data_IF_036849347100
#
_entry.id   IF_036849347100
#
_cell.length_a   1.000
_cell.length_b   1.000
_cell.length_c   1.000
_cell.angle_alpha   90.00
_cell.angle_beta   90.00
_cell.angle_gamma   90.00
#
_symmetry.space_group_name_H-M   'P 1'
#
loop_
_entity.id
_entity.type
_entity.pdbx_description
1 polymer ?
#
# COMPACT_ATOMS: atom_id res chain seq x y z
N UNK A 1 28.91 11.57 2.36
CA UNK A 1 28.88 10.02 3.13
C UNK A 1 27.19 10.19 4.17
N UNK A 2 26.25 9.34 3.33
CA UNK A 2 25.26 8.74 4.54
C UNK A 2 26.05 7.98 6.23
N UNK A 3 26.13 8.64 7.27
CA UNK A 3 26.48 7.87 8.34
C UNK A 3 25.60 6.52 8.40
N UNK A 4 26.26 5.73 8.13
CA UNK A 4 25.55 4.45 8.97
C UNK A 4 25.19 4.63 10.08
N UNK A 5 23.87 4.63 10.31
CA UNK A 5 23.10 4.82 11.82
C UNK A 5 23.69 3.52 12.72
N UNK A 6 24.01 3.58 13.02
CA UNK A 6 24.56 2.51 13.89
C UNK A 6 23.68 1.55 14.65
N UNK A 7 22.73 0.58 14.14
CA UNK A 7 21.37 0.36 14.46
C UNK A 7 21.88 -0.68 15.57
N UNK A 8 21.83 -0.18 16.87
CA UNK A 8 21.89 -1.11 18.07
C UNK A 8 21.11 -2.72 18.38
N UNK A 9 21.77 -3.35 17.89
CA UNK A 9 21.01 -4.54 18.47
C UNK A 9 20.28 -4.93 19.56
N UNK A 10 18.92 -5.11 19.05
CA UNK A 10 17.72 -5.18 20.18
C UNK A 10 17.23 -6.79 20.06
N UNK A 11 16.78 -7.64 20.99
CA UNK A 11 16.17 -8.48 21.23
C UNK A 11 14.80 -8.64 20.50
N UNK A 12 14.21 -9.86 20.31
CA UNK A 12 12.93 -9.82 19.67
C UNK A 12 12.08 -9.79 21.15
N UNK A 13 12.57 -10.40 22.12
CA UNK A 13 11.92 -9.87 23.42
C UNK A 13 11.63 -8.51 23.90
N UNK A 14 13.28 -7.87 23.65
CA UNK A 14 12.92 -6.30 23.72
C UNK A 14 11.36 -5.15 23.17
N UNK A 15 11.87 -5.91 21.67
CA UNK A 15 10.63 -5.26 20.58
C UNK A 15 9.35 -5.96 20.57
N UNK A 16 9.06 -6.99 21.42
CA UNK A 16 8.01 -7.55 21.65
C UNK A 16 7.33 -6.71 22.60
N UNK A 17 7.96 -6.34 23.67
CA UNK A 17 7.90 -5.10 25.04
C UNK A 17 7.57 -3.79 24.60
N UNK A 18 8.28 -3.57 23.52
CA UNK A 18 7.85 -1.88 22.85
C UNK A 18 8.07 -2.01 21.56
N UNK A 19 7.31 -2.03 20.73
CA UNK A 19 7.30 -1.87 19.42
C UNK A 19 7.76 -0.49 18.35
N UNK A 20 8.20 0.81 19.66
CA UNK A 20 8.69 1.50 19.06
C UNK A 20 10.28 1.51 18.70
N UNK A 21 10.95 0.46 19.30
CA UNK A 21 12.25 0.15 19.08
C UNK A 21 12.57 -0.71 17.82
N UNK A 22 10.99 -1.01 16.72
CA UNK A 22 11.58 -1.58 15.61
C UNK A 22 12.84 -0.92 14.97
N UNK A 23 12.86 0.42 14.62
CA UNK A 23 13.62 0.87 13.77
C UNK A 23 15.01 0.37 14.09
N UNK A 24 14.95 0.23 15.31
CA UNK A 24 16.59 -0.38 15.87
C UNK A 24 16.54 -1.84 15.66
N UNK A 25 16.01 -2.63 14.77
CA UNK A 25 15.91 -4.16 15.00
C UNK A 25 17.10 -4.02 13.62
N UNK A 26 17.90 -5.12 13.28
CA UNK A 26 18.85 -5.62 12.68
C UNK A 26 18.24 -5.45 11.13
N UNK A 27 18.47 -5.24 9.53
CA UNK A 27 18.11 -5.82 8.67
C UNK A 27 17.52 -6.98 8.40
N UNK A 28 18.28 -8.08 8.86
CA UNK A 28 18.39 -9.22 9.05
C UNK A 28 17.26 -10.14 9.31
N UNK A 29 16.89 -9.11 10.88
CA UNK A 29 15.94 -9.31 11.69
C UNK A 29 14.42 -8.96 11.77
N UNK A 30 14.44 -7.69 10.79
CA UNK A 30 12.85 -7.11 10.49
C UNK A 30 12.34 -7.89 8.95
N UNK A 31 11.67 -8.73 9.68
CA UNK A 31 10.65 -9.52 8.90
C UNK A 31 9.09 -9.03 8.84
N UNK A 32 8.44 -9.19 7.78
CA UNK A 32 6.92 -9.35 7.75
C UNK A 32 5.95 -9.50 9.21
N UNK A 33 6.29 -10.39 9.52
CA UNK A 33 5.95 -10.96 10.56
C UNK A 33 6.18 -9.96 12.09
N UNK A 34 7.21 -9.46 12.48
CA UNK A 34 7.76 -8.67 12.99
C UNK A 34 6.83 -7.27 13.02
N UNK A 35 6.88 -6.69 11.25
CA UNK A 35 6.13 -5.42 10.81
C UNK A 35 5.03 -6.09 11.02
N UNK A 36 4.02 -6.59 10.92
CA UNK A 36 2.66 -7.18 11.11
C UNK A 36 2.23 -6.81 12.84
N UNK A 37 3.27 -7.23 13.52
CA UNK A 37 3.16 -7.47 14.80
C UNK A 37 3.40 -5.93 15.36
N UNK A 38 4.36 -5.13 14.88
CA UNK A 38 4.69 -3.67 14.92
C UNK A 38 3.37 -2.87 14.80
N UNK A 39 2.49 -2.87 13.91
CA UNK A 39 1.32 -2.47 13.13
C UNK A 39 -0.14 -2.87 14.39
N UNK A 40 0.08 -4.31 14.40
CA UNK A 40 -1.18 -4.29 15.61
C UNK A 40 -1.39 -3.90 16.69
N UNK A 41 -0.23 -3.97 17.19
CA UNK A 41 -0.02 -2.91 18.48
C UNK A 41 -0.12 -1.54 18.15
N UNK A 42 0.64 -0.69 17.03
CA UNK A 42 0.11 0.42 17.20
C UNK A 42 -1.67 0.73 16.84
N UNK A 43 -2.06 -0.19 15.82
CA UNK A 43 -3.88 0.00 15.61
C UNK A 43 -4.05 -0.25 17.30
N UNK A 44 -3.69 -1.24 17.78
CA UNK A 44 -4.49 -1.48 18.97
C UNK A 44 -4.62 -0.12 20.37
N UNK A 45 -3.14 0.58 19.84
CA UNK A 45 -2.94 1.56 21.36
C UNK A 45 -3.18 3.12 20.35
N UNK A 46 -2.96 2.88 19.29
CA UNK A 46 -3.12 4.37 18.96
C UNK A 46 -4.46 4.75 18.32
N UNK A 47 -5.55 3.41 17.42
CA UNK A 47 -6.28 4.07 16.81
C UNK A 47 -7.33 4.78 17.38
N UNK A 48 -7.79 6.03 16.53
CA UNK A 48 -8.97 7.12 16.84
C UNK A 48 -10.64 5.62 16.32
N UNK A 49 -10.41 5.35 14.75
CA UNK A 49 -11.26 4.92 14.60
C UNK A 49 -11.20 3.52 13.63
N UNK A 50 -11.76 2.50 13.53
CA UNK A 50 -11.88 1.14 12.72
C UNK A 50 -12.92 0.78 11.76
N UNK A 51 -12.37 1.03 10.75
CA UNK A 51 -13.66 0.60 9.78
C UNK A 51 -13.46 -0.31 9.01
N UNK A 52 -14.43 -0.67 7.99
CA UNK A 52 -14.18 -1.92 7.06
C UNK A 52 -13.21 -1.57 6.26
N UNK A 53 -13.13 -0.91 5.50
CA UNK A 53 -11.73 -0.37 4.59
C UNK A 53 -10.65 0.83 4.73
N UNK A 54 -10.77 1.17 6.57
CA UNK A 54 -10.32 2.43 7.31
C UNK A 54 -10.09 2.15 8.29
N UNK A 55 -8.46 2.31 8.41
CA UNK A 55 -7.65 2.77 10.22
C UNK A 55 -7.27 4.00 9.92
N UNK A 56 -7.89 4.97 11.19
CA UNK A 56 -7.58 6.02 11.48
C UNK A 56 -7.01 6.04 12.87
N UNK A 57 -5.38 6.72 12.76
CA UNK A 57 -4.41 6.69 14.27
C UNK A 57 -4.46 8.34 14.47
N UNK A 58 -4.47 7.95 15.92
CA UNK A 58 -3.62 9.33 16.61
C UNK A 58 -2.67 9.64 15.74
N UNK A 59 -2.00 10.75 15.97
CA UNK A 59 -0.78 11.36 15.59
C UNK A 59 0.33 10.74 15.40
N UNK A 60 0.77 10.16 16.74
CA UNK A 60 1.62 9.61 17.17
C UNK A 60 1.53 8.20 16.64
N UNK A 61 0.48 7.26 16.55
CA UNK A 61 0.19 6.07 16.14
C UNK A 61 0.89 6.23 13.82
N UNK A 62 0.29 7.45 13.64
CA UNK A 62 0.28 7.51 12.44
C UNK A 62 1.88 7.88 12.21
N UNK A 63 2.51 8.95 12.72
CA UNK A 63 3.83 9.07 12.60
C UNK A 63 5.03 7.66 12.48
N UNK A 64 4.30 7.12 13.50
CA UNK A 64 4.92 5.51 13.01
C UNK A 64 4.78 4.75 12.36
N UNK A 65 3.67 5.11 11.97
CA UNK A 65 3.11 3.54 10.45
C UNK A 65 3.90 4.41 9.67
N UNK A 66 4.02 5.87 9.05
CA UNK A 66 4.80 6.69 8.47
C UNK A 66 6.00 6.41 8.14
N UNK A 67 6.72 6.05 9.33
CA UNK A 67 8.24 6.11 9.45
C UNK A 67 8.43 4.69 9.17
N UNK A 68 7.52 3.27 9.04
CA UNK A 68 7.52 1.96 8.75
C UNK A 68 7.13 1.84 7.35
N UNK A 69 6.12 2.46 6.96
CA UNK A 69 6.15 2.06 5.49
C UNK A 69 7.12 3.25 4.48
N UNK A 70 7.29 4.08 4.49
CA UNK A 70 7.87 5.35 3.89
C UNK A 70 9.55 4.77 4.15
N UNK A 71 10.17 4.55 5.07
CA UNK A 71 11.30 4.49 5.56
C UNK A 71 12.15 2.57 5.77
N UNK A 72 11.65 2.13 6.98
CA UNK A 72 11.88 0.73 6.93
C UNK A 72 11.06 0.03 5.29
N UNK A 73 10.69 -0.04 4.54
CA UNK A 73 10.06 -0.81 3.71
C UNK A 73 11.54 -0.40 2.53
N UNK A 74 11.67 1.23 1.98
CA UNK A 74 12.37 1.37 1.04
C UNK A 74 13.91 0.59 1.29
N UNK A 75 14.18 0.92 2.87
CA UNK A 75 15.90 0.27 3.18
C UNK A 75 15.62 -1.68 3.15
N UNK A 76 14.09 -1.84 3.07
CA UNK A 76 14.14 -3.99 3.24
C UNK A 76 14.02 -4.24 1.72
N UNK A 77 14.42 -5.02 1.20
CA UNK A 77 14.10 -5.52 -0.35
C UNK A 77 13.37 -6.74 -0.21
N UNK A 78 12.80 -7.21 0.79
CA UNK A 78 12.01 -8.45 1.38
C UNK A 78 10.60 -7.76 1.63
N UNK A 79 10.23 -6.76 2.26
CA UNK A 79 9.42 -5.91 2.50
C UNK A 79 8.80 -5.48 1.37
N UNK A 80 9.18 -4.71 0.25
CA UNK A 80 9.36 -4.47 -0.78
C UNK A 80 8.87 -4.88 -1.72
N UNK A 81 8.45 -5.92 -1.71
CA UNK A 81 8.20 -7.44 -2.42
C UNK A 81 6.58 -7.88 -1.40
N UNK A 82 6.30 -7.95 -0.05
CA UNK A 82 5.34 -8.21 0.42
C UNK A 82 3.91 -8.09 0.40
N UNK A 83 3.14 -8.26 -0.71
CA UNK A 83 1.87 -8.05 -0.81
C UNK A 83 0.88 -7.61 0.07
N UNK A 84 1.49 -8.44 0.98
CA UNK A 84 0.35 -8.12 2.06
C UNK A 84 0.46 -7.02 2.93
N UNK A 85 1.59 -6.84 3.57
CA UNK A 85 1.87 -5.81 3.77
C UNK A 85 1.48 -4.34 2.78
N UNK A 86 1.47 -4.38 1.40
CA UNK A 86 1.34 -3.54 0.80
C UNK A 86 -0.71 -3.29 0.71
N UNK A 87 -1.23 -4.36 0.92
CA UNK A 87 -2.73 -3.73 0.85
C UNK A 87 -2.60 -3.40 2.25
N UNK A 88 -2.21 -4.18 3.25
CA UNK A 88 -2.32 -3.43 4.63
C UNK A 88 -2.29 -2.01 4.65
N UNK A 89 -0.91 -1.27 4.25
CA UNK A 89 -0.63 0.10 4.08
C UNK A 89 -1.59 0.82 3.59
N UNK A 90 -2.11 -0.01 2.53
CA UNK A 90 -3.75 0.74 1.59
C UNK A 90 -4.90 1.27 2.53
N UNK A 91 -5.18 0.41 3.84
CA UNK A 91 -5.98 0.45 5.25
C UNK A 91 -5.76 1.68 5.55
N UNK A 92 -4.27 2.52 5.87
CA UNK A 92 -4.06 3.38 6.54
C UNK A 92 -4.17 4.77 6.11
N UNK A 93 -3.39 4.48 4.28
CA UNK A 93 -3.21 5.40 3.82
C UNK A 93 -2.66 4.52 2.50
N UNK A 94 -2.87 5.40 1.58
CA UNK A 94 -3.32 4.53 -0.08
C UNK A 94 -1.87 5.36 -0.87
N UNK A 95 -1.45 6.57 -0.20
CA UNK A 95 0.82 7.01 -0.86
C UNK A 95 1.06 5.65 0.13
N UNK A 96 1.29 5.13 0.86
CA UNK A 96 2.13 3.88 1.26
C UNK A 96 2.87 2.72 0.09
N UNK A 97 1.51 2.41 -0.47
CA UNK A 97 2.11 1.99 -1.87
C UNK A 97 3.14 2.04 -2.88
N UNK A 98 3.45 3.81 -2.55
CA UNK A 98 4.71 4.14 -3.02
C UNK A 98 6.12 3.56 -2.66
N UNK A 99 6.53 3.54 -1.86
CA UNK A 99 7.57 2.46 -1.49
C UNK A 99 7.49 1.03 -1.63
N UNK A 100 6.64 0.45 -2.51
CA UNK A 100 6.76 -1.24 -2.77
C UNK A 100 6.91 -0.89 -4.25
N UNK A 101 7.38 -2.22 -4.38
CA UNK A 101 8.13 -2.55 -5.92
C UNK A 101 6.96 -2.20 -7.10
N UNK A 102 7.75 -2.56 -8.42
CA UNK A 102 6.63 -2.40 -8.95
C UNK A 102 5.47 -3.29 -9.48
N UNK A 103 6.56 -4.73 -9.39
CA UNK A 103 5.66 -6.04 -8.97
C UNK A 103 4.51 -6.09 -8.22
N UNK A 104 4.06 -5.27 -7.15
CA UNK A 104 3.38 -5.43 -6.13
C UNK A 104 2.38 -4.11 -6.41
N UNK A 105 3.14 -3.17 -6.89
CA UNK A 105 1.74 -1.96 -7.91
C UNK A 105 1.04 -1.98 -8.41
N UNK A 106 1.81 -3.46 -9.12
CA UNK A 106 0.94 -3.91 -10.25
C UNK A 106 0.18 -4.88 -10.07
N UNK A 107 0.05 -5.42 -8.75
CA UNK A 107 -0.88 -7.32 -8.75
C UNK A 107 -1.78 -6.39 -8.59
N UNK A 108 -2.49 -6.98 -9.48
CA UNK A 108 -4.17 -7.07 -9.50
C UNK A 108 -4.88 -6.85 -7.93
N UNK A 109 -4.66 -7.31 -7.19
CA UNK A 109 -5.41 -6.80 -5.66
C UNK A 109 -4.94 -5.55 -5.42
N UNK A 110 -3.75 -5.21 -5.54
CA UNK A 110 -3.42 -3.77 -5.45
C UNK A 110 -4.25 -3.10 -6.11
N UNK A 111 -4.08 -3.18 -7.57
CA UNK A 111 -5.08 -2.48 -8.65
C UNK A 111 -6.64 -2.41 -7.86
N UNK A 112 -7.00 -3.28 -8.02
CA UNK A 112 -8.73 -3.77 -7.63
C UNK A 112 -8.70 -2.84 -5.63
N UNK A 113 -7.63 -3.26 -4.87
CA UNK A 113 -7.95 -2.16 -3.04
C UNK A 113 -7.41 -0.58 -3.67
N UNK A 114 -6.50 -0.61 -4.90
CA UNK A 114 -7.07 1.21 -5.51
C UNK A 114 -8.29 1.85 -5.56
N UNK A 115 -8.86 1.03 -6.76
CA UNK A 115 -9.77 1.29 -7.22
C UNK A 115 -11.13 1.31 -7.02
N UNK A 116 -11.87 0.34 -5.60
CA UNK A 116 -12.65 0.31 -4.73
C UNK A 116 -12.16 1.97 -4.01
N UNK A 117 -11.31 2.65 -3.38
CA UNK A 117 -11.06 3.40 -2.93
C UNK A 117 -11.39 4.85 -3.97
N UNK A 118 -11.58 4.55 -5.00
CA UNK A 118 -11.05 5.79 -5.82
C UNK A 118 -10.29 6.77 -6.13
N UNK A 119 -8.81 5.97 -5.64
CA UNK A 119 -7.63 6.45 -5.41
C UNK A 119 -7.00 6.76 -6.52
N UNK A 120 -6.37 8.19 -6.86
CA UNK A 120 -5.99 8.60 -8.07
C UNK A 120 -4.44 7.78 -8.51
N UNK A 121 -3.43 6.94 -7.63
CA UNK A 121 -2.65 6.52 -7.62
C UNK A 121 -2.29 5.60 -8.59
N UNK A 122 -3.94 4.83 -8.74
CA UNK A 122 -4.30 3.53 -9.54
C UNK A 122 -3.70 4.07 -10.86
N UNK A 123 -3.55 5.46 -11.40
CA UNK A 123 -3.22 5.61 -12.72
C UNK A 123 -1.73 5.26 -13.00
N UNK A 124 -1.24 5.62 -11.85
CA UNK A 124 0.70 5.62 -11.97
C UNK A 124 1.00 4.04 -11.68
N UNK A 125 0.42 2.94 -10.76
CA UNK A 125 0.43 1.79 -10.36
C UNK A 125 0.17 0.33 -11.48
N UNK A 126 -0.35 0.93 -12.52
CA UNK A 126 -0.90 0.32 -13.97
C UNK A 126 0.30 0.19 -15.16
N UNK A 127 0.92 -0.74 -15.02
CA UNK A 127 1.76 -0.96 -16.43
C UNK A 127 0.97 -0.77 -17.97
N UNK A 128 2.12 -0.28 -18.70
CA UNK A 128 1.55 -0.05 -19.69
C UNK A 128 0.85 -1.25 -20.55
N UNK A 129 0.81 -2.47 -20.31
CA UNK A 129 0.47 -3.97 -20.81
C UNK A 129 -1.37 -3.84 -20.31
N UNK A 130 -1.06 -3.34 -18.78
CA UNK A 130 -2.44 -4.07 -18.01
C UNK A 130 -3.35 -2.45 -18.45
N UNK A 131 -2.60 -1.51 -18.94
CA UNK A 131 -3.39 -0.19 -19.26
C UNK A 131 -4.45 -0.36 -21.14
N UNK A 132 -3.83 -1.37 -21.44
CA UNK A 132 -4.23 -1.85 -22.61
C UNK A 132 -5.31 -3.12 -22.32
N UNK A 133 -5.20 -4.08 -21.05
CA UNK A 133 -5.67 -4.62 -20.71
C UNK A 133 -7.33 -4.82 -20.50
N UNK A 134 -8.45 -4.99 -21.43
CA UNK A 134 -9.61 -4.81 -21.63
C UNK A 134 -9.93 -4.80 -20.28
N UNK A 135 -10.15 -6.39 -20.03
CA UNK A 135 -10.62 -7.52 -18.93
C UNK A 135 -10.24 -6.65 -17.71
N UNK A 136 -8.95 -6.45 -16.82
CA UNK A 136 -8.98 -5.49 -16.31
C UNK A 136 -9.07 -4.39 -16.05
N UNK A 137 -9.56 -3.91 -17.46
CA UNK A 137 -9.74 -2.12 -17.15
C UNK A 137 -11.21 -2.53 -16.67
N UNK A 138 -12.40 -3.20 -17.35
CA UNK A 138 -13.59 -3.17 -16.78
C UNK A 138 -13.94 -3.54 -15.77
N UNK A 139 -12.80 -4.04 -15.08
CA UNK A 139 -13.05 -4.50 -13.55
C UNK A 139 -12.51 -3.26 -12.42
N UNK A 140 -11.52 -2.41 -13.27
CA UNK A 140 -11.53 -1.38 -12.23
C UNK A 140 -12.38 0.08 -12.81
N UNK A 141 -12.83 -0.03 -13.96
CA UNK A 141 -14.01 0.99 -14.22
C UNK A 141 -15.31 0.61 -13.45
N UNK A 142 -15.59 -0.48 -13.41
CA UNK A 142 -16.82 -1.20 -12.31
C UNK A 142 -17.01 -0.16 -11.02
N UNK A 143 -15.91 -0.01 -10.31
CA UNK A 143 -15.64 0.57 -9.12
C UNK A 143 -14.67 2.24 -8.91
N UNK A 144 -14.12 2.36 -9.71
CA UNK A 144 -13.33 3.65 -10.59
C UNK A 144 -13.78 4.03 -11.63
N UNK A 145 -15.15 4.69 -12.04
CA UNK A 145 -15.51 5.05 -13.27
C UNK A 145 -14.98 5.95 -14.00
N UNK A 146 -14.22 7.09 -13.32
CA UNK A 146 -13.58 7.84 -13.91
C UNK A 146 -12.29 7.59 -14.48
N UNK A 147 -11.22 7.22 -14.04
CA UNK A 147 -10.38 6.05 -15.21
C UNK A 147 -10.88 5.86 -16.37
N UNK A 148 -12.09 6.06 -16.71
CA UNK A 148 -11.96 5.87 -17.96
C UNK A 148 -11.62 7.24 -18.99
N UNK A 149 -12.23 8.71 -18.26
CA UNK A 149 -11.53 9.83 -19.07
C UNK A 149 -10.12 9.94 -19.17
N UNK A 150 -9.56 8.85 -18.50
CA UNK A 150 -8.35 9.06 -18.37
C UNK A 150 -7.38 8.11 -19.37
N UNK A 151 -8.16 7.40 -19.95
CA UNK A 151 -7.96 6.33 -21.33
C UNK A 151 -7.64 6.51 -22.49
N UNK A 152 -7.00 6.18 -23.06
CA UNK A 152 -6.53 6.60 -24.61
C UNK A 152 -7.60 6.23 -25.74
N UNK A 153 -7.41 7.30 -26.59
CA UNK A 153 -8.84 7.56 -27.90
C UNK A 153 -8.91 6.32 -28.15
N UNK A 154 -8.43 5.17 -28.49
CA UNK A 154 -8.45 3.63 -28.99
C UNK A 154 -9.40 3.07 -27.80
N UNK A 155 -9.15 2.91 -26.80
CA UNK A 155 -9.79 2.81 -25.65
C UNK A 155 -10.94 3.14 -25.26
N UNK A 156 -11.05 4.42 -25.15
CA UNK A 156 -12.26 4.98 -24.56
C UNK A 156 -13.40 4.80 -26.35
N UNK A 157 -13.39 4.40 -27.36
CA UNK A 157 -14.18 3.55 -28.05
C UNK A 157 -14.37 2.36 -27.91
N UNK A 158 -13.88 1.56 -27.49
CA UNK A 158 -14.42 -0.27 -26.78
C UNK A 158 -15.75 0.23 -26.17
N UNK A 159 -16.67 -0.37 -27.13
CA UNK A 159 -17.84 -0.70 -27.17
C UNK A 159 -17.95 -0.70 -25.35
N UNK A 160 -17.93 -1.93 -24.99
CA UNK A 160 -17.54 -2.72 -23.86
C UNK A 160 -17.49 -1.68 -22.17
N UNK A 161 -16.26 -1.12 -22.55
CA UNK A 161 -15.20 -0.33 -21.36
C UNK A 161 -16.19 0.86 -21.47
N UNK A 162 -17.22 1.75 -22.27
CA UNK A 162 -18.17 2.64 -22.52
C UNK A 162 -19.22 2.24 -21.71
N UNK A 163 -19.69 0.92 -22.15
CA UNK A 163 -21.28 0.28 -21.65
C UNK A 163 -21.00 0.54 -20.20
N UNK A 164 -19.63 0.03 -19.52
CA UNK A 164 -19.44 -0.24 -17.89
C UNK A 164 -19.18 0.97 -17.29
N UNK A 165 -18.77 2.00 -18.23
CA UNK A 165 -18.44 3.61 -17.82
C UNK A 165 -20.23 4.53 -17.61
N UNK A 166 -20.80 4.29 -18.48
CA UNK A 166 -21.83 4.85 -19.06
C UNK A 166 -22.67 4.63 -17.51
N UNK A 167 -22.81 3.32 -17.13
CA UNK A 167 -23.30 2.57 -16.32
C UNK A 167 -23.66 2.55 -15.20
N UNK A 168 -22.07 3.18 -14.72
CA UNK A 168 -21.42 3.57 -13.39
C UNK A 168 -20.75 4.77 -13.18
N UNK A 169 -21.28 5.70 -14.04
CA UNK A 169 -21.06 6.88 -13.60
C UNK A 169 -21.82 7.88 -13.17
#
# INVERSE_FOLDING_TARGET
MKGEKMVRKISLAEFKNNVLLFPYLKKEDKTSEQFNFALDEIEKQNSIYIGKEKIILTKEGYDFVYLLFHEEIQENENLKKDIKLALRGIIYDEAFILSFDDVIKQDKRVLIALAERQDYRLRFCLSEEQKEDVELLKEIISRYPSIFLGLSTKLKENKELKVIYEKNK
#
